data_IF_335606291167
#
_entry.id   IF_335606291167
#
_cell.length_a   1.000
_cell.length_b   1.000
_cell.length_c   1.000
_cell.angle_alpha   90.00
_cell.angle_beta   90.00
_cell.angle_gamma   90.00
#
_symmetry.space_group_name_H-M   'P 1'
#
loop_
_entity.id
_entity.type
_entity.pdbx_description
1 polymer ?
#
# COMPACT_ATOMS: atom_id res chain seq x y z
N UNK A 1 10.62 -54.49 41.65
CA UNK A 1 9.66 -52.89 42.26
C UNK A 1 9.95 -51.63 41.27
N UNK A 2 9.24 -51.45 40.46
CA UNK A 2 9.31 -50.82 39.24
C UNK A 2 9.51 -49.31 39.82
N UNK A 3 10.31 -48.58 39.19
CA UNK A 3 10.56 -47.12 38.99
C UNK A 3 9.05 -46.58 38.15
N UNK A 4 8.57 -45.68 38.74
CA UNK A 4 7.64 -45.18 37.40
C UNK A 4 9.17 -44.10 37.16
N UNK A 5 9.10 -43.66 36.41
CA UNK A 5 10.06 -42.94 35.43
C UNK A 5 8.78 -41.83 35.19
N UNK A 6 9.48 -40.82 35.83
CA UNK A 6 8.32 -39.31 36.02
C UNK A 6 8.79 -38.99 34.61
N UNK A 7 7.88 -39.11 33.02
CA UNK A 7 8.32 -38.96 32.08
C UNK A 7 8.33 -37.47 32.03
N UNK A 8 9.68 -36.82 31.67
CA UNK A 8 9.68 -35.35 31.70
C UNK A 8 8.72 -35.08 30.34
N UNK A 9 7.75 -34.00 30.44
CA UNK A 9 6.94 -33.97 29.39
C UNK A 9 7.97 -32.84 28.70
N UNK A 10 8.52 -32.87 27.43
CA UNK A 10 9.77 -32.27 26.18
C UNK A 10 8.74 -30.84 26.89
N UNK A 11 9.28 -29.61 26.98
CA UNK A 11 9.27 -28.17 26.77
C UNK A 11 8.88 -28.08 25.24
N UNK A 12 7.91 -27.58 24.77
CA UNK A 12 7.93 -27.22 23.19
C UNK A 12 8.86 -26.58 22.66
N UNK A 13 9.44 -27.27 22.04
CA UNK A 13 10.91 -27.20 21.41
C UNK A 13 10.57 -25.45 20.61
N UNK A 14 11.33 -24.58 21.42
CA UNK A 14 11.05 -23.20 20.53
C UNK A 14 11.28 -22.85 18.95
N UNK A 15 10.52 -22.73 17.93
CA UNK A 15 11.77 -22.89 17.05
C UNK A 15 13.27 -22.37 17.01
N UNK A 16 14.42 -22.96 16.79
CA UNK A 16 15.53 -22.46 16.87
C UNK A 16 15.83 -22.23 15.76
N UNK A 17 15.05 -21.63 14.37
CA UNK A 17 15.66 -21.02 13.11
C UNK A 17 14.80 -20.02 13.17
N UNK A 18 15.01 -18.48 12.36
CA UNK A 18 14.30 -17.55 11.96
C UNK A 18 12.75 -17.85 10.87
N UNK A 19 13.36 -18.82 10.23
CA UNK A 19 12.65 -19.28 8.90
C UNK A 19 11.18 -19.99 9.70
N UNK A 20 11.54 -20.99 10.66
CA UNK A 20 10.77 -21.53 11.70
C UNK A 20 9.77 -20.93 12.75
N UNK A 21 10.74 -20.07 12.77
CA UNK A 21 9.37 -18.66 13.81
C UNK A 21 8.62 -18.28 12.59
N UNK A 22 8.76 -17.57 11.56
CA UNK A 22 8.32 -17.14 10.92
C UNK A 22 7.34 -17.82 10.08
N UNK A 23 7.43 -18.96 9.77
CA UNK A 23 6.05 -20.02 9.45
C UNK A 23 5.07 -20.03 10.52
N UNK A 24 5.89 -20.78 11.63
CA UNK A 24 5.09 -20.98 12.85
C UNK A 24 4.05 -19.74 13.35
N UNK A 25 4.84 -18.56 13.09
CA UNK A 25 3.86 -16.98 13.44
C UNK A 25 2.43 -17.18 12.94
N UNK A 26 3.11 -17.36 11.10
CA UNK A 26 1.87 -17.34 9.83
C UNK A 26 1.09 -18.33 9.97
N UNK A 27 1.61 -19.59 10.46
CA UNK A 27 0.00 -20.53 11.01
C UNK A 27 -0.80 -19.94 11.94
N UNK A 28 0.08 -19.35 13.15
CA UNK A 28 -0.91 -19.46 14.15
C UNK A 28 -1.54 -17.87 13.97
N UNK A 29 -1.26 -17.48 13.22
CA UNK A 29 -1.84 -15.89 12.43
C UNK A 29 -3.34 -16.52 12.19
N UNK A 30 -3.14 -17.49 11.31
CA UNK A 30 -4.35 -17.99 10.85
C UNK A 30 -5.42 -18.77 10.88
N UNK A 31 -4.79 -19.74 12.08
CA UNK A 31 -5.41 -21.07 12.51
C UNK A 31 -5.89 -20.61 14.56
N UNK A 32 -7.08 -20.15 14.76
CA UNK A 32 -7.30 -19.90 16.07
C UNK A 32 -7.05 -21.44 17.26
N UNK A 33 -7.19 -22.85 16.56
CA UNK A 33 -7.27 -24.14 16.67
C UNK A 33 -5.79 -24.04 17.52
N UNK A 34 -4.83 -23.71 16.22
CA UNK A 34 -3.54 -24.48 16.71
C UNK A 34 -3.13 -23.01 17.54
N UNK A 35 -3.38 -22.30 17.61
CA UNK A 35 -2.99 -20.83 19.06
C UNK A 35 -3.31 -20.91 19.80
N UNK A 36 -4.64 -21.51 20.16
CA UNK A 36 -5.14 -22.43 21.86
C UNK A 36 -4.14 -23.83 21.74
N UNK A 37 -4.24 -24.86 20.77
CA UNK A 37 -3.08 -25.53 21.79
C UNK A 37 -1.87 -25.58 21.65
N UNK A 38 -1.18 -24.51 20.95
CA UNK A 38 -0.14 -24.30 21.01
C UNK A 38 0.43 -23.37 22.84
N UNK A 39 -0.99 -22.59 22.75
CA UNK A 39 -1.01 -22.21 24.25
C UNK A 39 -1.15 -22.97 25.15
N UNK A 40 -1.97 -24.08 24.99
CA UNK A 40 -2.33 -25.20 25.95
C UNK A 40 -0.91 -25.85 26.30
N UNK A 41 -0.03 -26.50 25.07
CA UNK A 41 1.23 -27.29 25.30
C UNK A 41 2.06 -26.55 26.17
N UNK A 42 2.13 -25.32 25.61
CA UNK A 42 2.96 -23.98 26.46
C UNK A 42 2.75 -23.68 27.92
N UNK A 43 1.76 -23.60 28.65
CA UNK A 43 1.04 -23.35 29.89
C UNK A 43 1.14 -24.61 30.46
N UNK A 44 0.79 -25.86 30.30
CA UNK A 44 0.50 -27.33 30.80
C UNK A 44 2.04 -27.80 31.00
N UNK A 45 2.71 -27.37 31.38
CA UNK A 45 4.32 -28.00 31.61
C UNK A 45 4.77 -29.05 32.80
N UNK A 46 3.50 -28.45 33.66
CA UNK A 46 3.66 -29.08 34.85
C UNK A 46 2.05 -30.03 35.21
N UNK A 47 2.55 -31.06 36.51
CA UNK A 47 0.94 -32.01 36.96
C UNK A 47 0.16 -31.07 37.42
N UNK A 48 -0.60 -30.95 37.34
CA UNK A 48 -2.01 -29.74 37.79
C UNK A 48 -2.95 -30.31 38.12
N UNK A 49 -3.70 -29.65 39.42
CA UNK A 49 -4.80 -30.30 39.73
C UNK A 49 -6.10 -29.78 39.19
N UNK A 50 -6.94 -30.77 39.15
CA UNK A 50 -8.09 -30.76 38.16
C UNK A 50 -8.52 -29.48 38.15
N UNK A 51 -8.78 -28.37 39.32
CA UNK A 51 -8.75 -27.15 39.35
C UNK A 51 -8.37 -26.36 38.95
N UNK A 52 -7.06 -26.22 38.87
CA UNK A 52 -5.46 -25.45 38.75
C UNK A 52 -5.88 -25.67 36.55
N UNK A 53 -6.34 -26.76 36.40
CA UNK A 53 -6.16 -26.90 34.84
C UNK A 53 -7.55 -26.89 34.17
N UNK A 54 -8.46 -26.16 34.93
CA UNK A 54 -9.75 -25.80 34.26
C UNK A 54 -9.36 -23.53 34.71
N UNK A 55 -8.38 -23.69 35.68
CA UNK A 55 -8.53 -22.24 35.92
C UNK A 55 -7.52 -21.13 34.62
N UNK A 56 -6.44 -22.65 33.76
CA UNK A 56 -5.64 -22.65 33.08
C UNK A 56 -6.29 -22.35 31.67
N UNK A 57 -7.06 -23.83 31.59
CA UNK A 57 -8.21 -23.28 30.07
C UNK A 57 -8.86 -22.09 29.92
N UNK A 58 -9.70 -21.33 30.86
CA UNK A 58 -10.06 -19.98 31.06
C UNK A 58 -9.29 -18.94 30.75
N UNK A 59 -7.96 -19.04 31.23
CA UNK A 59 -6.85 -18.03 30.95
C UNK A 59 -6.76 -18.03 29.75
N UNK A 60 -6.50 -19.35 28.70
CA UNK A 60 -6.30 -19.25 27.44
C UNK A 60 -7.23 -19.05 26.50
N UNK A 61 -8.55 -19.40 27.04
CA UNK A 61 -9.61 -18.87 26.49
C UNK A 61 -9.84 -17.39 26.20
N UNK A 62 -9.39 -16.74 27.12
CA UNK A 62 -9.60 -15.12 27.14
C UNK A 62 -8.62 -14.81 26.36
N UNK A 63 -7.24 -14.96 26.45
CA UNK A 63 -6.40 -14.68 25.79
C UNK A 63 -6.65 -14.68 24.39
N UNK A 64 -6.56 -16.06 24.47
CA UNK A 64 -7.24 -15.90 22.44
C UNK A 64 -8.53 -15.39 21.99
N UNK A 65 -9.45 -14.85 22.73
CA UNK A 65 -10.43 -14.17 22.30
C UNK A 65 -9.94 -12.53 22.51
N UNK A 66 -9.40 -11.90 23.20
CA UNK A 66 -8.59 -11.10 23.51
C UNK A 66 -7.84 -10.32 22.10
N UNK A 67 -7.35 -11.40 21.73
CA UNK A 67 -5.99 -11.23 20.45
C UNK A 67 -7.00 -11.18 19.84
N UNK A 68 -8.22 -11.80 19.38
CA UNK A 68 -8.79 -11.72 17.96
C UNK A 68 -9.47 -10.62 17.76
N UNK A 69 -10.06 -10.12 18.81
CA UNK A 69 -10.79 -8.70 19.15
C UNK A 69 -9.38 -7.72 18.40
N UNK A 70 -8.86 -7.77 19.13
CA UNK A 70 -7.40 -6.77 18.85
C UNK A 70 -7.06 -6.79 17.43
N UNK A 71 -6.95 -8.27 17.05
CA UNK A 71 -6.56 -8.35 15.50
C UNK A 71 -7.76 -7.68 14.43
N UNK A 72 -8.48 -7.66 14.96
CA UNK A 72 -9.76 -7.62 14.11
C UNK A 72 -9.71 -6.00 14.18
N UNK A 73 -9.68 -5.39 15.37
CA UNK A 73 -9.32 -3.87 15.40
C UNK A 73 -8.52 -3.14 14.32
N UNK A 74 -7.15 -3.99 14.79
CA UNK A 74 -5.89 -3.32 13.85
C UNK A 74 -5.95 -3.55 12.69
N UNK A 75 -6.99 -4.53 11.95
CA UNK A 75 -7.02 -4.69 10.49
C UNK A 75 -7.70 -3.81 9.77
N UNK A 76 -8.66 -2.97 10.58
CA UNK A 76 -9.74 -2.32 10.13
C UNK A 76 -8.74 -0.74 10.37
N UNK A 77 -8.29 -0.43 11.29
CA UNK A 77 -7.47 0.73 11.81
C UNK A 77 -6.34 0.95 11.10
N UNK A 78 -5.35 -0.06 10.30
CA UNK A 78 -4.54 0.43 9.83
C UNK A 78 -4.42 0.99 8.38
N UNK A 79 -5.58 0.21 7.54
CA UNK A 79 -6.20 1.02 6.12
C UNK A 79 -6.43 1.99 6.24
N UNK A 80 -7.18 2.75 7.27
CA UNK A 80 -8.29 4.15 7.31
C UNK A 80 -7.00 4.65 8.13
N UNK A 81 -6.21 4.45 8.63
CA UNK A 81 -4.68 5.51 9.34
C UNK A 81 -4.16 6.00 7.60
N UNK A 82 -3.80 5.02 6.90
CA UNK A 82 -2.88 5.04 6.35
C UNK A 82 -4.10 5.77 4.80
N UNK A 83 -5.01 5.97 4.64
CA UNK A 83 -6.27 6.16 3.94
C UNK A 83 -6.23 8.23 3.84
N UNK A 84 -6.18 8.13 5.27
CA UNK A 84 -6.55 9.61 6.02
C UNK A 84 -5.05 10.45 6.15
N UNK A 85 -3.87 9.69 7.03
CA UNK A 85 -2.50 10.11 6.64
C UNK A 85 -2.19 10.56 5.25
N UNK A 86 -1.82 10.00 4.23
CA UNK A 86 -1.55 9.33 3.27
C UNK A 86 -2.13 10.05 1.94
N UNK A 87 -3.38 8.80 1.94
CA UNK A 87 -3.62 8.81 0.47
C UNK A 87 -4.86 10.41 0.78
N UNK A 88 -5.93 10.63 1.19
CA UNK A 88 -6.49 11.57 1.17
C UNK A 88 -6.04 12.98 1.28
N UNK A 89 -4.79 13.28 2.78
CA UNK A 89 -3.60 14.20 2.34
C UNK A 89 -2.98 14.28 0.98
N UNK A 90 -2.47 13.30 0.44
CA UNK A 90 -1.90 13.45 -1.15
C UNK A 90 -2.75 14.28 -2.23
N UNK A 91 -4.15 13.17 -2.17
CA UNK A 91 -5.53 14.00 -2.53
C UNK A 91 -5.64 15.39 -2.91
N UNK A 92 -5.50 16.05 -1.60
CA UNK A 92 -6.18 17.47 -1.36
C UNK A 92 -4.93 18.56 -1.91
N UNK A 93 -3.80 17.87 -1.20
CA UNK A 93 -2.15 18.80 -1.19
C UNK A 93 -1.78 18.97 -2.76
N UNK A 94 -1.76 17.86 -3.69
CA UNK A 94 -1.47 17.15 -5.32
C UNK A 94 -1.79 18.58 -5.95
N UNK A 95 -2.88 19.10 -5.95
CA UNK A 95 -3.20 20.19 -6.77
C UNK A 95 -2.50 21.54 -6.45
N UNK A 96 -2.40 21.84 -4.99
CA UNK A 96 -2.02 22.80 -4.99
C UNK A 96 -0.20 23.46 -4.91
N UNK A 97 0.22 21.93 -4.49
CA UNK A 97 1.58 21.58 -4.60
C UNK A 97 2.14 21.26 -5.78
N UNK A 98 0.92 20.73 -6.94
CA UNK A 98 1.73 20.89 -8.19
C UNK A 98 1.69 22.51 -8.52
N UNK A 99 0.49 23.34 -8.28
CA UNK A 99 0.02 24.39 -8.79
C UNK A 99 1.47 25.41 -8.71
N UNK A 100 1.41 25.16 -6.84
CA UNK A 100 3.10 26.08 -6.47
C UNK A 100 4.38 25.76 -6.93
N UNK A 101 4.65 24.41 -7.48
CA UNK A 101 5.79 23.89 -8.41
C UNK A 101 6.09 24.18 -9.95
N UNK A 102 4.50 23.95 -10.32
CA UNK A 102 5.04 24.73 -11.77
C UNK A 102 4.73 26.06 -12.01
N UNK A 103 4.11 27.25 -11.25
CA UNK A 103 4.11 28.44 -11.26
C UNK A 103 5.50 29.37 -11.07
N UNK A 104 6.31 28.70 -10.28
CA UNK A 104 7.47 29.11 -10.32
C UNK A 104 7.93 29.59 -11.89
N UNK A 105 8.54 30.94 -11.36
CA UNK A 105 8.97 31.68 -12.61
C UNK A 105 9.87 31.26 -13.49
N UNK A 106 11.41 30.41 -12.91
CA UNK A 106 11.87 30.03 -13.64
C UNK A 106 11.74 28.69 -14.12
N UNK A 107 10.96 27.98 -13.70
CA UNK A 107 10.75 26.56 -14.53
C UNK A 107 9.71 26.77 -15.07
N UNK A 108 8.47 27.51 -15.23
CA UNK A 108 7.41 28.38 -16.33
C UNK A 108 7.93 28.00 -17.61
N UNK A 109 9.03 28.92 -17.91
CA UNK A 109 9.51 29.01 -19.22
C UNK A 109 10.71 27.72 -19.74
N UNK A 110 10.89 26.82 -19.17
CA UNK A 110 11.48 25.64 -19.37
C UNK A 110 10.82 24.32 -19.75
N UNK A 111 9.40 24.32 -18.77
CA UNK A 111 8.41 23.13 -18.90
C UNK A 111 7.41 24.06 -20.13
N UNK A 112 7.41 24.62 -20.04
CA UNK A 112 6.20 24.86 -21.08
C UNK A 112 6.74 25.37 -22.67
N UNK A 113 7.72 24.93 -22.93
CA UNK A 113 8.35 24.92 -23.95
C UNK A 113 7.34 23.78 -24.81
N UNK A 114 6.74 24.63 -25.83
CA UNK A 114 6.46 23.69 -27.12
C UNK A 114 7.58 22.71 -27.55
N UNK A 115 6.57 21.47 -28.36
CA UNK A 115 7.51 20.51 -28.63
C UNK A 115 7.93 21.01 -29.97
N UNK A 116 9.45 20.21 -30.23
CA UNK A 116 9.91 21.37 -31.86
C UNK A 116 9.61 20.95 -33.00
N UNK A 117 8.73 19.46 -32.64
CA UNK A 117 7.60 18.93 -33.64
C UNK A 117 6.54 19.64 -34.15
N UNK A 118 5.69 20.06 -33.26
CA UNK A 118 4.35 20.83 -33.19
C UNK A 118 4.85 22.48 -33.48
N UNK A 119 6.04 23.07 -33.07
CA UNK A 119 6.72 24.64 -33.53
C UNK A 119 7.18 24.43 -35.44
N UNK A 120 7.90 23.25 -35.36
CA UNK A 120 8.20 22.79 -37.37
C UNK A 120 6.42 22.56 -38.20
N UNK A 121 5.72 22.18 -37.33
CA UNK A 121 4.33 22.13 -38.42
C UNK A 121 3.63 23.44 -38.23
N UNK A 122 3.90 23.93 -36.98
CA UNK A 122 3.00 25.05 -36.71
C UNK A 122 3.75 26.52 -37.97
N UNK A 123 4.81 26.20 -38.17
CA UNK A 123 6.05 27.16 -39.21
C UNK A 123 5.44 26.64 -40.35
N UNK A 124 5.61 25.48 -40.76
CA UNK A 124 4.95 24.98 -42.34
C UNK A 124 3.89 25.47 -42.33
N UNK A 125 3.07 25.09 -41.75
CA UNK A 125 1.34 25.70 -42.03
C UNK A 125 1.47 27.31 -41.83
N UNK A 126 1.88 28.04 -41.10
CA UNK A 126 2.11 29.71 -41.85
C UNK A 126 2.71 29.67 -43.24
N UNK A 127 3.39 29.60 -42.99
CA UNK A 127 4.18 29.46 -44.69
C UNK A 127 3.32 29.30 -45.85
N UNK A 128 2.56 28.27 -45.65
CA UNK A 128 1.39 27.59 -46.94
C UNK A 128 0.12 28.54 -46.32
N UNK A 129 -0.17 29.12 -45.67
CA UNK A 129 -1.50 30.34 -45.80
C UNK A 129 -0.60 31.20 -46.09
N UNK A 130 0.56 31.82 -45.45
CA UNK A 130 0.86 33.30 -46.13
C UNK A 130 1.02 33.01 -47.94
N UNK A 131 1.47 31.93 -48.28
CA UNK A 131 1.93 31.94 -49.83
C UNK A 131 0.17 31.73 -50.92
N UNK A 132 -0.75 30.98 -49.83
CA UNK A 132 -2.00 31.30 -50.35
C UNK A 132 -2.90 32.39 -50.28
N UNK A 133 -2.29 33.34 -49.30
CA UNK A 133 -2.92 34.50 -49.39
C UNK A 133 -2.53 35.71 -50.16
N UNK A 134 -1.35 34.99 -50.91
CA UNK A 134 -0.40 35.71 -51.89
C UNK A 134 -1.49 35.56 -53.48
N UNK A 135 -1.16 34.13 -53.39
CA UNK A 135 -2.12 34.26 -54.36
C UNK A 135 -3.52 34.28 -54.43
N UNK A 136 -4.50 34.36 -54.05
CA UNK A 136 -5.34 35.42 -53.63
C UNK A 136 -5.63 36.38 -53.79
N UNK A 137 -4.28 37.35 -53.57
CA UNK A 137 -4.23 38.02 -54.11
C UNK A 137 -3.69 39.16 -55.36
N UNK A 138 -2.83 37.91 -55.96
CA UNK A 138 -2.59 38.09 -57.72
C UNK A 138 -4.04 37.73 -58.09
N UNK A 139 -4.98 36.80 -57.70
CA UNK A 139 -6.43 36.50 -58.31
C UNK A 139 -6.82 37.53 -58.43
N UNK A 140 -7.45 38.22 -57.11
CA UNK A 140 -7.82 39.53 -57.07
C UNK A 140 -7.52 40.55 -58.25
N UNK A 141 -6.10 40.86 -57.93
CA UNK A 141 -4.90 41.63 -59.34
C UNK A 141 -5.82 41.70 -60.32
N UNK A 142 -5.53 40.01 -61.31
CA UNK A 142 -6.18 40.01 -62.13
C UNK A 142 -7.55 39.99 -62.95
N UNK A 143 -8.15 39.78 -61.75
CA UNK A 143 -9.94 39.67 -61.74
C UNK A 143 -10.29 41.20 -62.24
N UNK A 144 -9.46 42.14 -61.68
CA UNK A 144 -9.65 43.44 -61.13
C UNK A 144 -8.95 44.61 -62.77
N UNK A 145 -8.30 43.42 -63.46
CA UNK A 145 -7.37 44.00 -65.12
C UNK A 145 -8.20 43.30 -66.16
N UNK A 146 -9.61 42.77 -65.65
CA UNK A 146 -10.05 41.93 -66.80
C UNK A 146 -12.05 43.19 -66.57
N UNK A 147 -12.14 43.46 -65.91
CA UNK A 147 -13.31 44.42 -65.75
C UNK A 147 -12.94 46.12 -66.37
#
# INVERSE_FOLDING_TARGET
>A
GGGEAAAAVAPVEAPKSRSEQMQLARRLQHDREARREWLREGLTGVQLDPREEGEIELVITLIVSYFDIVRKNLRDSVPKAIMHFMVNQAKDKVQVELLRSLYKEDLMTEVFVERPETTEQRKQCRQMVAALEKALGVLNEVRSMQE
#
